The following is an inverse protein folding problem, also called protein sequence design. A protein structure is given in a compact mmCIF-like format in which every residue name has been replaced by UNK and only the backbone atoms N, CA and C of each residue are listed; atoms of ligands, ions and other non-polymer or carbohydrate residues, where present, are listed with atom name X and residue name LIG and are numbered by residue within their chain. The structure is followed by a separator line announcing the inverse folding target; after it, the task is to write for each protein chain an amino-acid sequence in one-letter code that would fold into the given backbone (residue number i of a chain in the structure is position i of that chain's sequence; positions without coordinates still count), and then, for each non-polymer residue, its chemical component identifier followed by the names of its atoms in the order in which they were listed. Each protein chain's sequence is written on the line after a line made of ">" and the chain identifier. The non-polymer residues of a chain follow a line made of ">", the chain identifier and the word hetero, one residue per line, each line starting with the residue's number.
data_IF_214695513797
#
_entry.id   IF_214695513797
#
_cell.length_a   1.000
_cell.length_b   1.000
_cell.length_c   1.000
_cell.angle_alpha   90.00
_cell.angle_beta   90.00
_cell.angle_gamma   90.00
#
_symmetry.space_group_name_H-M   'P 1'
#
loop_
_entity.id
_entity.type
_entity.pdbx_description
1 polymer ?
#
# COMPACT_ATOMS: atom_id res chain seq x y z
N UNK A 1 16.09 -8.25 -18.53
CA UNK A 1 14.79 -9.45 -17.93
C UNK A 1 14.35 -9.07 -16.32
N UNK A 2 15.57 -9.35 -15.49
CA UNK A 2 15.09 -9.00 -13.84
C UNK A 2 14.64 -8.11 -13.64
N UNK A 3 14.32 -6.90 -14.23
CA UNK A 3 13.40 -5.72 -13.96
C UNK A 3 12.09 -5.87 -14.60
N UNK A 4 11.83 -6.56 -15.56
CA UNK A 4 10.24 -7.03 -15.70
C UNK A 4 10.14 -7.88 -15.32
N UNK A 5 10.97 -8.84 -14.73
CA UNK A 5 10.54 -10.06 -13.69
C UNK A 5 9.96 -9.05 -12.15
N UNK A 6 10.58 -8.25 -11.74
CA UNK A 6 10.60 -7.80 -10.73
C UNK A 6 9.45 -7.30 -10.39
N UNK A 7 8.54 -6.44 -11.67
CA UNK A 7 7.39 -5.63 -11.64
C UNK A 7 6.31 -6.58 -11.68
N UNK A 8 6.22 -7.72 -12.56
CA UNK A 8 5.49 -8.42 -11.86
C UNK A 8 5.31 -8.96 -10.60
N UNK A 9 6.51 -9.28 -10.38
CA UNK A 9 6.39 -9.72 -8.59
C UNK A 9 5.59 -9.39 -7.76
N UNK A 10 6.08 -7.73 -7.57
CA UNK A 10 4.28 -6.77 -7.05
C UNK A 10 3.18 -6.75 -7.30
N UNK A 11 3.18 -7.55 -8.50
CA UNK A 11 1.33 -7.92 -8.68
C UNK A 11 1.15 -9.32 -8.19
N UNK A 12 1.95 -9.94 -8.03
CA UNK A 12 1.47 -10.72 -7.32
C UNK A 12 0.90 -10.73 -5.39
N UNK A 13 1.96 -9.86 -5.11
CA UNK A 13 1.34 -9.72 -3.68
C UNK A 13 0.24 -8.48 -3.51
N UNK A 14 -0.13 -7.91 -4.77
CA UNK A 14 -1.57 -7.59 -5.17
C UNK A 14 -2.82 -8.18 -4.75
N UNK A 15 -2.14 -9.15 -6.27
CA UNK A 15 -3.51 -10.55 -6.24
C UNK A 15 -3.63 -11.20 -4.78
N UNK A 16 -2.50 -11.60 -4.12
CA UNK A 16 -2.72 -12.04 -3.07
C UNK A 16 -3.03 -11.81 -1.67
N UNK A 17 -3.48 -10.34 -1.72
CA UNK A 17 -4.02 -9.26 -1.19
C UNK A 17 -5.46 -9.74 -1.61
N UNK A 18 -5.82 -9.26 -3.06
CA UNK A 18 -7.54 -9.18 -3.25
C UNK A 18 -8.04 -10.51 -3.36
N UNK A 19 -7.24 -11.76 -3.38
CA UNK A 19 -7.71 -12.86 -2.88
C UNK A 19 -8.15 -13.10 -1.20
N UNK A 20 -7.39 -12.86 -0.14
CA UNK A 20 -7.11 -13.02 0.91
C UNK A 20 -8.59 -11.78 1.48
N UNK A 21 -8.51 -10.33 1.16
CA UNK A 21 -9.59 -9.51 1.56
C UNK A 21 -10.33 -10.22 2.23
N UNK A 22 -11.04 -11.26 0.88
CA UNK A 22 -12.93 -11.62 0.94
C UNK A 22 -12.54 -12.68 1.72
N UNK A 23 -11.27 -13.60 2.41
CA UNK A 23 -11.82 -15.02 3.02
C UNK A 23 -11.31 -14.76 4.77
N UNK A 24 -10.40 -13.72 4.92
CA UNK A 24 -9.88 -13.44 6.26
C UNK A 24 -9.71 -11.59 6.62
N UNK A 25 -11.11 -11.23 6.37
CA UNK A 25 -10.87 -9.21 6.38
C UNK A 25 -9.76 -9.11 7.43
N UNK A 26 -9.87 -9.47 8.64
CA UNK A 26 -9.48 -9.29 10.07
C UNK A 26 -8.14 -9.87 10.22
N UNK A 27 -7.76 -10.99 9.57
CA UNK A 27 -6.30 -11.49 9.65
C UNK A 27 -5.32 -10.35 9.92
N UNK A 28 -4.26 -10.41 10.49
CA UNK A 28 -2.66 -9.21 10.71
C UNK A 28 -1.84 -9.54 9.35
N UNK A 29 -2.06 -10.93 9.21
CA UNK A 29 -1.12 -11.41 7.95
C UNK A 29 -1.34 -10.62 6.58
N UNK A 30 -3.05 -10.27 6.13
CA UNK A 30 -3.67 -8.91 5.47
C UNK A 30 -2.67 -7.94 5.32
N UNK A 31 -2.88 -7.38 5.87
CA UNK A 31 -2.01 -6.36 6.36
C UNK A 31 -0.63 -6.53 6.33
N UNK A 32 -0.10 -7.05 6.81
CA UNK A 32 1.84 -6.93 6.61
C UNK A 32 1.64 -7.62 4.90
N UNK A 33 1.14 -8.09 4.51
CA UNK A 33 1.31 -8.66 2.76
C UNK A 33 0.95 -7.15 1.98
N UNK A 34 -0.23 -6.38 2.65
CA UNK A 34 -0.20 -4.98 2.25
C UNK A 34 1.16 -3.80 2.25
N UNK A 35 1.58 -3.78 3.40
CA UNK A 35 2.41 -2.87 3.72
C UNK A 35 4.13 -4.01 3.14
N UNK A 36 4.06 -5.09 2.99
CA UNK A 36 5.56 -5.40 2.24
C UNK A 36 4.87 -5.11 0.64
N UNK A 37 3.47 -5.26 0.13
CA UNK A 37 3.47 -4.98 -1.50
C UNK A 37 3.43 -3.27 -1.21
N UNK A 38 3.42 -2.39 -0.72
CA UNK A 38 3.07 -0.71 -0.83
C UNK A 38 5.04 -0.75 -0.43
N UNK A 39 6.18 -1.35 0.45
CA UNK A 39 7.14 -1.45 0.42
C UNK A 39 7.62 -1.56 -0.71
N UNK A 40 7.51 -2.39 -1.44
CA UNK A 40 8.25 -3.30 -2.81
C UNK A 40 7.62 -2.47 -3.69
N UNK A 41 6.71 -1.63 -3.82
CA UNK A 41 6.09 -0.83 -4.92
C UNK A 41 6.75 0.36 -4.93
N UNK A 42 7.03 0.92 -3.81
CA UNK A 42 7.91 2.26 -3.58
C UNK A 42 9.43 2.11 -3.88
N UNK A 43 10.06 0.85 -3.17
CA UNK A 43 11.58 0.96 -4.21
C UNK A 43 11.68 0.48 -5.42
N UNK A 44 10.76 -0.48 -6.15
CA UNK A 44 10.50 -0.59 -7.32
C UNK A 44 9.96 0.00 -8.18
N UNK A 45 9.02 0.19 -8.16
CA UNK A 45 8.65 1.02 -9.23
C UNK A 45 8.67 2.98 -9.21
N UNK A 46 8.52 3.55 -7.96
CA UNK A 46 9.16 4.59 -7.67
C UNK A 46 10.62 4.55 -7.55
N UNK A 47 11.29 4.35 -7.25
CA UNK A 47 12.34 4.28 -6.81
C UNK A 47 13.30 4.11 -8.03
N UNK A 48 13.41 2.90 -8.72
CA UNK A 48 14.45 2.51 -9.96
C UNK A 48 13.33 2.76 -11.12
N UNK A 49 12.47 2.66 -11.53
CA UNK A 49 11.56 3.30 -12.31
C UNK A 49 11.71 4.53 -12.64
N UNK A 50 11.56 5.46 -11.57
CA UNK A 50 11.69 7.05 -11.62
C UNK A 50 13.30 7.30 -12.31
N UNK A 51 14.50 6.78 -11.23
CA UNK A 51 15.75 6.35 -12.01
C UNK A 51 16.10 6.19 -13.05
N UNK A 52 15.28 5.12 -13.17
CA UNK A 52 15.84 4.53 -14.49
C UNK A 52 15.29 5.41 -15.79
N UNK A 53 14.38 6.75 -15.36
CA UNK A 53 13.88 7.52 -16.24
C UNK A 53 14.81 8.36 -16.11
N UNK A 54 15.01 9.18 -15.21
CA UNK A 54 15.74 10.25 -15.17
C UNK A 54 17.63 9.88 -15.79
N UNK A 55 17.92 8.66 -15.70
CA UNK A 55 19.45 8.32 -16.46
C UNK A 55 19.59 7.67 -17.72
N UNK A 56 18.11 7.28 -18.07
CA UNK A 56 17.75 7.29 -19.72
C UNK A 56 17.76 9.08 -20.23
N UNK A 57 16.97 10.02 -19.75
CA UNK A 57 17.21 10.92 -20.45
C UNK A 57 18.22 11.74 -20.54
N UNK A 58 19.25 11.98 -19.05
CA UNK A 58 20.45 12.63 -19.37
C UNK A 58 21.80 11.92 -20.34
N UNK A 59 21.43 10.76 -20.28
CA UNK A 59 22.32 9.80 -21.01
C UNK A 59 22.05 9.03 -22.23
N UNK A 60 20.62 9.46 -22.77
CA UNK A 60 19.97 8.57 -24.20
C UNK A 60 21.17 9.15 -25.20
N UNK A 61 21.48 10.42 -25.30
CA UNK A 61 22.60 10.97 -26.41
C UNK A 61 23.68 10.63 -26.55
N UNK A 62 23.84 9.87 -25.57
CA UNK A 62 25.91 9.34 -25.37
C UNK A 62 25.52 7.77 -24.79
N UNK A 63 25.14 7.24 -25.05
CA UNK A 63 25.07 5.73 -24.76
C UNK A 63 24.09 4.77 -25.81
N UNK A 64 23.21 5.49 -26.66
CA UNK A 64 22.73 4.93 -27.32
C UNK A 64 23.38 4.75 -28.87
N UNK A 65 23.51 3.56 -29.22
CA UNK A 65 24.50 3.55 -30.73
C UNK A 65 23.90 4.50 -31.90
N UNK A 66 24.86 4.71 -32.30
CA UNK A 66 24.74 5.96 -33.76
C UNK A 66 23.84 5.31 -34.54
N UNK A 67 23.34 3.67 -35.19
CA UNK A 67 22.64 3.31 -35.67
C UNK A 67 21.07 3.55 -35.08
N UNK A 68 20.99 3.68 -33.73
CA UNK A 68 19.67 3.71 -33.31
C UNK A 68 18.74 4.83 -33.73
N UNK A 69 17.57 4.97 -34.53
CA UNK A 69 17.09 5.59 -34.99
C UNK A 69 16.18 7.46 -33.84
N UNK A 70 17.00 8.15 -34.03
CA UNK A 70 16.33 8.99 -33.36
C UNK A 70 15.15 9.21 -32.69
N UNK A 71 14.35 9.02 -33.77
CA UNK A 71 12.82 9.25 -33.22
C UNK A 71 12.37 8.21 -32.69
N UNK A 72 12.70 7.20 -32.41
CA UNK A 72 12.57 6.17 -30.99
C UNK A 72 13.15 6.15 -30.11
N UNK A 73 13.76 6.73 -30.15
CA UNK A 73 14.67 7.51 -28.76
C UNK A 73 13.99 8.45 -28.23
N UNK A 74 12.81 9.35 -28.63
CA UNK A 74 12.12 10.35 -28.08
C UNK A 74 11.15 9.73 -27.98
N UNK A 75 10.18 8.87 -28.64
CA UNK A 75 9.47 8.07 -28.28
C UNK A 75 9.55 7.40 -27.03
N UNK A 76 10.42 6.82 -26.76
CA UNK A 76 11.30 5.56 -25.74
C UNK A 76 11.07 6.42 -24.51
N UNK A 77 11.61 7.61 -24.52
CA UNK A 77 11.64 8.93 -23.59
C UNK A 77 10.38 9.59 -22.97
N UNK A 78 9.47 9.62 -24.02
CA UNK A 78 8.49 10.42 -23.65
C UNK A 78 7.38 9.28 -23.01
N UNK A 79 6.98 7.68 -23.50
CA UNK A 79 6.85 6.87 -22.76
C UNK A 79 6.88 6.33 -21.48
N UNK A 80 8.65 6.64 -21.27
CA UNK A 80 8.85 6.77 -19.75
C UNK A 80 8.55 7.22 -19.20
N UNK A 81 8.45 8.93 -19.31
CA UNK A 81 8.40 9.58 -18.44
C UNK A 81 6.44 9.83 -18.32
N UNK A 82 5.83 9.19 -19.53
CA UNK A 82 4.34 9.02 -19.11
C UNK A 82 4.28 7.68 -18.30
N UNK A 83 4.72 6.88 -18.25
CA UNK A 83 4.85 5.29 -17.34
C UNK A 83 5.29 6.23 -15.97
N UNK A 84 6.05 6.94 -15.91
CA UNK A 84 6.43 7.56 -14.64
C UNK A 84 5.78 8.36 -13.70
N UNK A 85 5.29 9.03 -14.47
CA UNK A 85 4.17 9.80 -14.04
C UNK A 85 3.01 9.14 -13.52
N UNK A 86 2.52 8.39 -14.31
CA UNK A 86 1.37 7.29 -14.30
C UNK A 86 1.60 6.54 -12.75
N UNK A 87 2.64 6.32 -12.65
CA UNK A 87 3.74 5.20 -11.26
C UNK A 87 3.05 6.13 -10.21
N UNK A 88 3.38 7.75 -10.77
CA UNK A 88 3.18 8.38 -9.29
C UNK A 88 1.95 8.99 -8.59
N UNK A 89 1.03 9.18 -9.92
CA UNK A 89 -0.30 9.20 -9.22
C UNK A 89 -1.10 7.53 -8.57
N UNK A 90 -0.58 6.84 -9.27
CA UNK A 90 -1.17 5.38 -8.73
C UNK A 90 -0.15 5.65 -7.15
N UNK A 91 0.75 5.65 -7.11
CA UNK A 91 1.55 5.56 -5.35
C UNK A 91 0.91 6.43 -4.86
N UNK A 92 0.65 7.75 -4.92
CA UNK A 92 -0.01 8.16 -4.13
C UNK A 92 -2.00 8.18 -4.00
N UNK A 93 -2.46 7.31 -4.90
CA UNK A 93 -3.77 6.75 -4.29
C UNK A 93 -3.43 5.42 -3.44
N UNK A 94 -2.17 4.41 -3.81
CA UNK A 94 -2.23 3.71 -2.99
C UNK A 94 -1.49 4.21 -1.35
N UNK A 95 -1.38 5.14 -1.18
CA UNK A 95 -0.63 5.59 0.01
C UNK A 95 -1.88 6.66 0.58
N UNK A 96 -2.77 7.07 0.04
CA UNK A 96 -3.89 7.53 0.61
C UNK A 96 -4.98 6.47 1.37
N UNK A 97 -5.15 5.41 0.49
CA UNK A 97 -5.44 4.39 1.05
C UNK A 97 -4.81 3.87 1.79
N UNK A 98 -3.44 3.65 2.34
CA UNK A 98 -3.04 2.89 3.59
C UNK A 98 -2.69 3.67 4.74
N UNK A 99 -2.27 5.39 4.22
CA UNK A 99 -2.99 6.06 5.20
C UNK A 99 -4.04 5.89 6.09
N UNK A 100 -5.70 5.90 4.89
CA UNK A 100 -6.90 5.90 6.27
C UNK A 100 -7.08 4.83 6.56
N UNK A 101 -6.24 3.65 6.40
CA UNK A 101 -6.41 2.57 7.44
C UNK A 101 -5.64 2.55 8.24
N UNK A 102 -4.41 3.16 8.91
CA UNK A 102 -3.77 3.17 9.48
C UNK A 102 -4.60 4.03 10.69
N UNK A 103 -4.87 5.28 9.99
CA UNK A 103 -5.81 6.26 11.18
C UNK A 103 -6.87 5.88 11.54
N UNK A 104 -7.67 4.87 10.81
CA UNK A 104 -8.72 4.06 11.54
C UNK A 104 -8.08 3.36 13.10
N UNK A 105 -7.37 2.80 13.00
CA UNK A 105 -7.03 1.99 13.70
C UNK A 105 -6.40 2.52 15.05
N UNK A 106 -6.50 3.58 14.98
CA UNK A 106 -5.66 4.76 16.14
C UNK A 106 -6.92 5.23 16.78
N UNK A 107 -8.62 4.79 17.04
CA UNK A 107 -9.37 4.85 17.55
C UNK A 107 -9.91 3.81 18.49
N UNK A 108 -9.58 2.83 19.05
CA UNK A 108 -9.87 2.16 20.09
C UNK A 108 -9.13 2.05 21.20
N UNK A 109 -10.03 3.37 22.07
CA UNK A 109 -9.47 3.39 23.66
C UNK A 109 -9.89 4.35 24.43
N UNK A 110 -10.95 5.79 23.95
CA UNK A 110 -11.15 6.78 24.35
C UNK A 110 -12.43 6.55 25.11
N UNK A 111 -13.18 5.23 24.85
CA UNK A 111 -14.92 4.82 25.40
C UNK A 111 -15.04 3.46 26.10
N UNK A 112 -14.20 3.30 27.03
CA UNK A 112 -13.95 1.91 27.57
C UNK A 112 -13.08 2.21 28.98
N UNK A 113 -13.79 3.35 29.77
CA UNK A 113 -13.69 3.17 31.15
C UNK A 113 -14.99 4.18 31.95
N UNK A 114 -16.06 3.83 31.67
CA UNK A 114 -17.29 4.48 32.68
C UNK A 114 -18.21 3.19 32.59
N UNK A 115 -18.03 2.51 33.24
CA UNK A 115 -18.70 1.15 33.61
C UNK A 115 -18.64 0.79 34.61
N UNK A 116 -18.08 1.32 36.25
CA UNK A 116 -17.55 0.93 37.17
C UNK A 116 -18.77 1.89 38.42
N UNK A 117 -19.52 2.06 38.14
CA UNK A 117 -21.13 2.16 39.43
C UNK A 117 -21.93 0.95 39.59
N UNK A 118 -21.19 -0.02 40.76
CA UNK A 118 -21.73 -0.76 41.14
C UNK A 118 -22.55 -0.54 42.26
N UNK A 119 -24.15 -0.02 41.67
CA UNK A 119 -25.29 -0.22 42.76
C UNK A 119 -25.31 -1.54 43.34
N UNK A 120 -24.94 -1.20 44.39
CA UNK A 120 -25.11 -2.24 45.97
C UNK A 120 -26.69 -2.35 46.24
N UNK A 121 -27.39 -3.01 45.73
CA UNK A 121 -29.22 -2.99 46.06
C UNK A 121 -29.04 -3.53 47.55
N UNK A 122 -29.45 -2.86 48.22
CA UNK A 122 -29.89 -3.43 49.87
C UNK A 122 -30.63 -4.43 49.84
N UNK A 123 -30.30 -5.29 51.16
CA UNK A 123 -31.01 -6.61 50.94
C UNK A 123 -32.00 -6.32 51.91
N UNK A 124 -33.67 -6.66 51.25
CA UNK A 124 -34.80 -6.46 52.21
C UNK A 124 -35.30 -7.90 52.04
N UNK A 125 -35.00 -8.86 53.09
CA UNK A 125 -36.35 -9.45 54.08
C UNK A 125 -37.64 -10.03 53.43
N UNK A 126 -37.76 -11.25 53.51
CA UNK A 126 -38.47 -12.09 53.43
C UNK A 126 -39.47 -12.50 55.20
N UNK A 127 -40.33 -12.15 55.04
CA UNK A 127 -40.95 -12.70 56.23
C UNK A 127 -41.52 -14.18 55.90
N UNK A 128 -41.34 -15.28 56.97
CA UNK A 128 -41.73 -16.12 57.15
C UNK A 128 -43.31 -15.85 58.12
N UNK A 129 -44.29 -15.77 57.07
CA UNK A 129 -45.36 -16.79 57.70
C UNK A 129 -46.15 -17.88 57.88
N UNK A 130 -46.12 -18.54 59.34
CA UNK A 130 -46.75 -19.68 59.35
C UNK A 130 -47.61 -19.50 60.17
#
# INVERSE_FOLDING_TARGET
>A
ASVLIAQETSGLALNYFLLMRHRAPDSPRVAISFVVFFALFCIWRLGLGTFGTIHYLFYFSTELPQSFPTWQAYVLALALVAASVLQWYWGIVILRKAARKLSKEKKPGAEASTTGKVATAPAGATPVLL
#
